data_IF_988598268967
#
_entry.id   IF_988598268967
#
_cell.length_a   1.000
_cell.length_b   1.000
_cell.length_c   1.000
_cell.angle_alpha   90.00
_cell.angle_beta   90.00
_cell.angle_gamma   90.00
#
_symmetry.space_group_name_H-M   'P 1'
#
loop_
_entity.id
_entity.type
_entity.pdbx_description
1 polymer ?
#
# COMPACT_ATOMS: atom_id res chain seq x y z
N UNK A 1 -20.54 23.66 -0.38
CA UNK A 1 -19.15 22.75 -1.04
C UNK A 1 -19.48 21.33 0.30
N UNK A 2 -20.10 20.68 0.64
CA UNK A 2 -19.61 19.46 1.60
C UNK A 2 -18.69 18.83 0.94
N UNK A 3 -17.33 19.40 1.38
CA UNK A 3 -16.41 18.21 1.20
C UNK A 3 -16.26 16.84 1.98
N UNK A 4 -16.37 16.25 1.13
CA UNK A 4 -16.63 14.39 1.72
C UNK A 4 -15.06 14.05 2.28
N UNK A 5 -15.40 13.18 3.31
CA UNK A 5 -13.91 12.17 3.45
C UNK A 5 -14.02 10.92 4.08
N UNK A 6 -12.91 9.74 3.68
CA UNK A 6 -13.05 8.63 4.07
C UNK A 6 -11.95 8.76 5.46
N UNK A 7 -12.77 7.85 6.42
CA UNK A 7 -11.22 7.30 7.92
C UNK A 7 -11.32 5.81 7.75
N UNK A 8 -9.53 5.84 7.56
CA UNK A 8 -9.23 4.65 8.25
C UNK A 8 -8.65 4.53 9.38
N UNK A 9 -9.10 3.94 10.44
CA UNK A 9 -8.74 3.53 11.72
C UNK A 9 -7.69 2.55 11.83
N UNK A 10 -6.56 2.83 12.18
CA UNK A 10 -5.02 2.61 12.76
C UNK A 10 -4.72 1.50 11.39
N UNK A 11 -4.81 0.18 11.69
CA UNK A 11 -4.13 -0.81 11.03
C UNK A 11 -5.26 -0.52 9.06
N UNK A 12 -6.53 -0.30 9.53
CA UNK A 12 -6.88 0.03 7.99
C UNK A 12 -6.19 0.38 6.95
N UNK A 13 -5.41 1.17 6.86
CA UNK A 13 -4.58 1.76 5.91
C UNK A 13 -3.54 0.38 5.32
N UNK A 14 -3.74 -0.28 5.66
CA UNK A 14 -2.90 -1.62 5.15
C UNK A 14 -3.86 -2.46 3.66
N UNK A 15 -5.47 -2.45 3.67
CA UNK A 15 -5.96 -2.94 3.04
C UNK A 15 -6.65 -2.03 1.93
N UNK A 16 -6.11 -2.13 1.06
CA UNK A 16 -6.14 -1.05 -0.41
C UNK A 16 -7.70 -0.81 -0.79
N UNK A 17 -8.59 -2.01 -0.23
CA UNK A 17 -9.93 -1.73 -0.41
C UNK A 17 -10.19 -0.56 0.31
N UNK A 18 -10.18 -0.83 1.27
CA UNK A 18 -11.20 -0.20 2.06
C UNK A 18 -10.48 1.96 1.81
N UNK A 19 -9.46 1.95 1.29
CA UNK A 19 -9.10 3.12 1.03
C UNK A 19 -9.16 3.48 -0.52
N UNK A 20 -9.91 2.47 -1.72
CA UNK A 20 -10.57 1.92 -2.66
C UNK A 20 -12.07 2.81 -2.31
N UNK A 21 -12.56 1.93 -1.68
CA UNK A 21 -13.84 2.07 -1.79
C UNK A 21 -14.77 3.37 -0.88
N UNK A 22 -13.56 3.93 -0.58
CA UNK A 22 -13.94 5.63 0.05
C UNK A 22 -13.78 6.37 -0.88
N UNK A 23 -12.60 6.44 -1.91
CA UNK A 23 -12.65 7.21 -2.70
C UNK A 23 -13.55 7.07 -3.81
N UNK A 24 -13.91 5.84 -4.11
CA UNK A 24 -15.12 5.29 -5.02
C UNK A 24 -16.65 6.18 -5.08
N UNK A 25 -16.66 6.18 -3.36
CA UNK A 25 -17.97 6.63 -2.68
C UNK A 25 -17.65 8.18 -2.77
N UNK A 26 -16.94 9.50 -3.32
CA UNK A 26 -16.85 10.14 -3.51
C UNK A 26 -15.52 10.95 -1.97
N UNK A 27 -15.10 10.16 -1.38
CA UNK A 27 -14.03 11.23 -0.36
C UNK A 27 -13.19 12.03 -1.44
N UNK A 28 -12.72 12.83 -1.03
CA UNK A 28 -11.95 13.91 -1.61
C UNK A 28 -10.65 13.80 -1.55
N UNK A 29 -10.19 13.38 0.37
CA UNK A 29 -9.29 13.02 0.93
C UNK A 29 -9.60 12.21 2.18
N UNK A 30 -8.52 11.45 2.71
CA UNK A 30 -8.58 10.37 3.44
C UNK A 30 -8.15 10.76 5.10
N UNK A 31 -8.78 11.11 6.30
CA UNK A 31 -8.23 11.09 7.43
C UNK A 31 -7.77 9.38 7.88
N UNK A 32 -6.75 9.49 8.52
CA UNK A 32 -5.84 8.36 9.09
C UNK A 32 -6.02 8.74 10.80
N UNK A 33 -6.29 7.69 11.18
CA UNK A 33 -6.53 8.31 13.15
C UNK A 33 -5.96 6.89 14.19
N UNK A 34 -5.01 6.87 14.52
CA UNK A 34 -4.12 5.73 14.83
C UNK A 34 -3.63 6.18 16.27
N UNK A 35 -3.09 5.09 16.97
CA UNK A 35 -2.45 4.48 17.66
C UNK A 35 -1.01 3.75 17.58
N UNK A 36 0.21 4.28 16.99
CA UNK A 36 1.35 3.57 17.41
C UNK A 36 1.53 2.85 18.73
N UNK A 37 1.77 2.84 19.66
CA UNK A 37 1.97 2.45 20.70
C UNK A 37 1.91 1.11 20.68
N UNK A 38 1.12 0.47 20.60
CA UNK A 38 0.99 -1.17 20.27
C UNK A 38 2.22 -1.77 19.28
N UNK A 39 3.35 -0.74 18.92
CA UNK A 39 3.96 -1.42 18.22
C UNK A 39 5.73 -1.39 18.45
N UNK A 40 5.67 -1.37 19.88
CA UNK A 40 6.52 -1.17 21.04
C UNK A 40 7.21 0.61 20.91
N UNK A 41 8.25 0.48 21.86
CA UNK A 41 8.33 2.36 22.71
C UNK A 41 9.21 2.64 22.01
N UNK A 42 10.32 3.47 22.88
CA UNK A 42 11.98 4.05 22.86
C UNK A 42 12.63 3.31 23.50
N UNK A 43 11.88 2.74 24.79
CA UNK A 43 12.43 2.22 25.86
C UNK A 43 11.49 1.09 26.39
N UNK A 44 12.24 -0.33 26.35
CA UNK A 44 13.04 -0.77 26.19
C UNK A 44 13.39 -0.89 24.62
N UNK A 45 14.54 -0.75 24.24
CA UNK A 45 15.18 -0.12 22.54
C UNK A 45 14.58 -1.55 22.24
N UNK A 46 14.71 -2.37 22.28
CA UNK A 46 14.48 -3.86 21.68
C UNK A 46 12.83 -4.15 21.82
N UNK A 47 11.94 -3.17 22.27
CA UNK A 47 10.53 -3.36 22.19
C UNK A 47 9.73 -2.63 21.27
N UNK A 48 10.84 -1.81 20.64
CA UNK A 48 10.50 -1.00 19.05
C UNK A 48 10.52 -1.82 17.55
N UNK A 49 9.61 -1.88 17.17
CA UNK A 49 9.25 -2.84 15.31
C UNK A 49 9.95 -1.38 14.34
N UNK A 50 10.10 -2.35 13.29
CA UNK A 50 9.93 -1.19 12.38
C UNK A 50 8.69 -0.80 11.60
N UNK A 51 7.53 -1.83 12.51
CA UNK A 51 6.25 -1.32 11.82
C UNK A 51 6.06 0.31 12.37
N UNK A 52 6.32 1.04 13.31
CA UNK A 52 5.94 1.93 13.22
C UNK A 52 6.99 3.21 12.32
N UNK A 53 7.52 2.67 11.00
CA UNK A 53 7.81 3.42 9.98
C UNK A 53 7.16 2.76 9.09
N UNK A 54 6.86 1.68 8.75
CA UNK A 54 6.21 0.98 7.23
C UNK A 54 4.27 1.57 7.88
N UNK A 55 3.98 1.49 8.48
CA UNK A 55 2.56 1.73 9.07
C UNK A 55 2.14 2.97 8.13
N UNK A 56 2.98 4.36 8.53
CA UNK A 56 2.58 5.79 7.78
C UNK A 56 3.00 5.25 6.10
N UNK A 57 4.10 4.55 5.65
CA UNK A 57 3.95 4.21 4.38
C UNK A 57 2.96 3.70 3.60
N UNK A 58 2.46 2.60 4.33
CA UNK A 58 1.23 2.06 3.79
C UNK A 58 0.06 3.38 2.98
N UNK A 59 -0.42 4.52 4.21
CA UNK A 59 -0.47 5.58 3.84
C UNK A 59 -0.17 6.34 2.06
N UNK A 60 1.18 6.43 2.03
CA UNK A 60 1.98 7.11 0.86
C UNK A 60 1.66 5.95 -0.43
N UNK A 61 1.35 4.64 -0.09
CA UNK A 61 0.83 3.82 -1.29
C UNK A 61 -0.64 4.13 -1.63
N UNK A 62 -1.32 4.61 -0.80
CA UNK A 62 -3.01 4.61 -0.65
C UNK A 62 -3.33 5.95 -1.42
N UNK A 63 -2.21 6.93 -1.29
CA UNK A 63 -2.73 8.43 -1.60
C UNK A 63 -2.30 7.95 -3.29
N UNK A 64 -1.11 7.74 -3.33
CA UNK A 64 -0.94 7.43 -4.99
C UNK A 64 -1.70 6.66 -5.91
N UNK A 65 -2.19 5.30 -5.33
CA UNK A 65 -3.32 4.44 -5.51
C UNK A 65 -4.45 4.95 -5.94
N UNK A 66 -4.73 5.87 -5.01
CA UNK A 66 -6.19 6.67 -5.13
C UNK A 66 -6.51 8.19 -5.53
N UNK A 67 -4.93 8.84 -6.22
CA UNK A 67 -4.80 10.14 -6.49
C UNK A 67 -5.54 11.00 -5.24
N UNK A 68 -5.45 10.42 -4.16
CA UNK A 68 -6.13 11.73 -3.29
C UNK A 68 -5.35 12.01 -1.80
N UNK A 69 -5.41 13.03 -1.46
CA UNK A 69 -4.63 13.40 -0.02
C UNK A 69 -5.04 12.49 0.95
N UNK A 70 -4.13 12.79 1.81
CA UNK A 70 -4.70 11.92 3.06
C UNK A 70 -3.69 12.98 4.66
N UNK A 71 -3.89 13.27 5.59
CA UNK A 71 -3.68 13.67 6.59
C UNK A 71 -3.72 12.52 7.83
N UNK A 72 -3.02 12.11 8.77
CA UNK A 72 -2.99 11.32 9.60
C UNK A 72 -2.49 11.55 11.20
N UNK A 73 -3.49 11.55 11.67
CA UNK A 73 -3.25 11.69 13.29
C UNK A 73 -2.16 10.18 14.01
N UNK A 74 -1.42 11.01 14.34
CA UNK A 74 -1.00 9.10 15.45
C UNK A 74 -0.65 9.99 16.83
N UNK A 75 -1.21 9.31 17.99
CA UNK A 75 -0.66 9.50 19.20
C UNK A 75 1.10 9.06 19.61
N UNK A 76 1.56 8.06 19.13
CA UNK A 76 2.48 8.10 19.78
C UNK A 76 3.82 7.67 18.65
N UNK A 77 2.43 7.89 17.44
CA UNK A 77 3.48 7.50 16.07
C UNK A 77 3.57 8.59 15.51
N UNK A 78 4.23 8.55 13.74
CA UNK A 78 4.13 9.81 13.19
C UNK A 78 2.76 10.51 12.73
N UNK A 79 2.70 11.34 12.95
CA UNK A 79 1.75 12.27 12.23
C UNK A 79 2.13 12.66 10.73
N UNK A 80 1.64 12.97 10.05
CA UNK A 80 2.11 13.36 8.48
C UNK A 80 1.49 13.68 7.86
N UNK A 81 1.07 14.78 6.74
CA UNK A 81 0.23 14.75 5.29
C UNK A 81 0.90 14.19 4.36
N UNK A 82 0.07 13.73 3.35
CA UNK A 82 0.46 12.73 2.59
C UNK A 82 -0.18 13.46 1.18
N UNK A 83 0.54 14.32 -0.18
CA UNK A 83 -0.26 14.86 -1.08
C UNK A 83 -0.55 13.31 -2.32
N UNK A 84 -1.33 14.03 -3.22
CA UNK A 84 -2.36 12.90 -3.91
C UNK A 84 -0.99 12.07 -4.75
N UNK A 85 0.39 12.77 -4.83
CA UNK A 85 1.82 11.86 -5.75
C UNK A 85 2.36 11.28 -4.76
N UNK A 86 1.67 10.95 -3.36
CA UNK A 86 2.57 10.23 -2.36
C UNK A 86 4.28 11.25 -1.60
N UNK A 87 3.57 12.19 -1.90
CA UNK A 87 4.81 13.23 -1.26
C UNK A 87 4.70 13.55 0.21
N UNK A 88 5.47 13.19 1.01
CA UNK A 88 5.30 13.26 2.95
C UNK A 88 5.25 14.63 3.10
N UNK A 89 4.87 15.41 4.17
CA UNK A 89 4.64 16.96 4.56
C UNK A 89 4.69 16.83 5.98
N UNK A 90 5.57 17.85 6.67
CA UNK A 90 5.30 17.66 8.17
C UNK A 90 4.80 16.65 9.04
N UNK A 91 5.90 15.85 8.72
CA UNK A 91 5.93 14.56 9.60
C UNK A 91 6.95 14.75 10.66
N UNK A 92 6.10 14.26 11.99
CA UNK A 92 6.47 14.13 13.20
C UNK A 92 7.37 13.30 13.88
N UNK A 93 8.27 13.35 15.04
CA UNK A 93 9.06 12.60 15.69
C UNK A 93 8.20 11.67 16.32
N UNK A 94 8.36 10.35 16.55
CA UNK A 94 7.54 9.59 17.51
C UNK A 94 8.10 9.57 18.81
N UNK A 95 6.87 9.55 19.24
CA UNK A 95 6.59 9.52 20.81
C UNK A 95 7.05 10.76 21.37
N UNK A 96 6.58 11.92 21.13
CA UNK A 96 7.08 13.80 21.24
C UNK A 96 5.45 14.06 20.92
N UNK A 97 5.08 15.20 21.65
CA UNK A 97 3.76 15.99 21.67
C UNK A 97 4.12 16.80 20.75
N UNK A 98 3.69 16.92 20.03
CA UNK A 98 3.46 17.63 18.31
C UNK A 98 2.21 18.43 18.12
N UNK A 99 1.59 19.13 17.43
CA UNK A 99 0.87 19.59 16.39
C UNK A 99 1.19 20.24 15.23
N UNK A 100 0.45 19.57 14.01
CA UNK A 100 0.93 20.12 12.99
C UNK A 100 -0.52 20.99 11.85
N UNK A 101 -0.01 21.58 11.23
CA UNK A 101 -1.34 22.57 10.68
C UNK A 101 -1.06 22.55 9.43
N UNK A 102 -1.29 22.01 8.58
CA UNK A 102 -1.48 21.52 6.83
C UNK A 102 -2.60 21.85 6.28
N UNK A 103 -2.53 21.89 4.80
CA UNK A 103 -3.33 21.93 3.93
C UNK A 103 -3.25 20.43 2.95
N UNK A 104 -5.03 19.73 2.88
CA UNK A 104 -4.94 18.46 2.48
C UNK A 104 -5.16 18.45 1.17
N UNK A 105 -4.00 18.25 -0.22
CA UNK A 105 -4.43 18.95 -1.41
C UNK A 105 -5.29 17.33 -1.82
N UNK A 106 -6.82 17.76 -2.45
CA UNK A 106 -7.42 17.26 -2.97
C UNK A 106 -7.66 16.67 -4.59
N UNK A 107 -8.23 15.83 -5.22
CA UNK A 107 -7.63 15.66 -7.01
C UNK A 107 -9.38 15.31 -7.22
N UNK A 108 -10.21 16.03 -8.57
CA UNK A 108 -11.64 15.26 -9.08
C UNK A 108 -10.95 13.83 -9.79
N UNK A 109 -10.02 13.70 -10.43
CA UNK A 109 -9.80 12.64 -11.19
C UNK A 109 -9.50 11.00 -10.03
N UNK A 110 -10.09 10.16 -10.92
CA UNK A 110 -10.36 8.81 -10.35
C UNK A 110 -8.77 7.94 -10.75
N UNK A 111 -7.90 7.27 -10.54
CA UNK A 111 -6.74 6.09 -11.23
C UNK A 111 -7.63 5.49 -11.60
N UNK A 112 -6.65 4.38 -12.32
CA UNK A 112 -7.17 3.19 -13.81
C UNK A 112 -7.10 2.44 -12.10
N UNK A 113 -6.60 2.07 -11.18
CA UNK A 113 -6.42 1.43 -9.76
C UNK A 113 -7.63 1.76 -8.89
N UNK A 114 -8.35 3.38 -8.60
CA UNK A 114 -9.38 3.74 -8.25
C UNK A 114 -11.10 2.74 -8.97
N UNK A 115 -10.72 2.76 -10.55
CA UNK A 115 -11.77 2.08 -10.99
C UNK A 115 -11.85 0.63 -11.49
N UNK A 116 -10.83 -0.14 -11.49
CA UNK A 116 -10.75 -1.44 -11.94
C UNK A 116 -10.23 -2.37 -10.75
N UNK A 117 -9.47 -1.58 -9.75
CA UNK A 117 -9.09 -2.60 -8.60
C UNK A 117 -7.52 -3.81 -8.90
N UNK A 118 -7.69 -4.49 -8.25
CA UNK A 118 -6.55 -5.49 -8.31
C UNK A 118 -6.43 -6.38 -9.60
N UNK A 119 -7.66 -6.79 -10.65
CA UNK A 119 -7.22 -7.24 -11.30
C UNK A 119 -6.71 -6.89 -12.27
N UNK A 120 -5.95 -6.11 -12.93
CA UNK A 120 -4.47 -6.15 -13.45
C UNK A 120 -3.99 -6.53 -13.50
N UNK A 121 -3.18 -6.78 -11.73
CA UNK A 121 -2.55 -7.86 -10.84
C UNK A 121 -2.70 -9.08 -11.16
N UNK A 122 -3.98 -9.64 -11.03
CA UNK A 122 -4.26 -10.72 -11.18
C UNK A 122 -3.66 -11.57 -12.26
N UNK A 123 -4.21 -10.50 -13.39
CA UNK A 123 -4.06 -11.13 -14.44
C UNK A 123 -2.61 -11.71 -15.17
N UNK A 124 -1.88 -10.60 -14.61
CA UNK A 124 -0.41 -10.29 -15.07
C UNK A 124 -0.06 -11.79 -14.16
N UNK A 125 -0.16 -11.86 -12.63
CA UNK A 125 -0.04 -13.18 -11.81
C UNK A 125 -0.16 -14.17 -12.61
N UNK A 126 -1.40 -14.56 -13.40
CA UNK A 126 -1.73 -15.64 -13.87
C UNK A 126 -1.14 -16.23 -15.91
N UNK A 127 -0.73 -14.66 -16.25
CA UNK A 127 -0.09 -14.81 -17.68
C UNK A 127 1.30 -15.58 -17.14
N UNK A 128 2.01 -15.22 -16.23
CA UNK A 128 3.50 -15.43 -15.25
C UNK A 128 3.11 -16.59 -15.36
N UNK A 129 2.51 -17.38 -14.24
CA UNK A 129 2.06 -18.51 -13.93
C UNK A 129 2.49 -19.70 -15.30
N UNK A 130 1.44 -19.35 -16.19
CA UNK A 130 1.25 -20.00 -17.14
C UNK A 130 2.67 -19.81 -18.36
N UNK A 131 2.79 -18.84 -18.02
CA UNK A 131 4.61 -18.85 -19.03
C UNK A 131 5.70 -20.11 -18.29
N UNK A 132 5.53 -19.72 -16.76
CA UNK A 132 6.75 -20.34 -16.50
C UNK A 132 6.68 -22.56 -16.77
N UNK A 133 5.31 -22.85 -16.70
CA UNK A 133 4.59 -23.97 -17.00
C UNK A 133 4.95 -24.51 -18.26
N UNK A 134 4.58 -23.09 -19.01
CA UNK A 134 5.13 -23.55 -20.80
C UNK A 134 6.25 -24.07 -20.48
N UNK A 135 7.45 -22.95 -20.20
CA UNK A 135 9.37 -23.08 -20.32
C UNK A 135 8.99 -24.48 -19.45
N UNK A 136 8.50 -24.92 -18.50
CA UNK A 136 8.65 -26.03 -17.85
C UNK A 136 8.39 -27.30 -18.64
N UNK A 137 7.57 -27.31 -19.24
CA UNK A 137 7.21 -28.52 -19.68
C UNK A 137 7.63 -28.76 -21.12
N UNK A 138 8.39 -27.80 -21.54
CA UNK A 138 9.33 -27.54 -22.66
C UNK A 138 10.42 -28.27 -22.85
N UNK A 139 10.86 -27.69 -21.20
CA UNK A 139 12.29 -28.17 -20.62
C UNK A 139 12.35 -29.92 -20.50
N UNK A 140 11.08 -30.54 -20.33
CA UNK A 140 11.10 -31.79 -19.78
C UNK A 140 10.78 -32.61 -20.78
N UNK A 141 9.98 -31.98 -22.21
CA UNK A 141 9.77 -32.52 -23.42
C UNK A 141 11.37 -32.93 -24.15
N UNK A 142 12.22 -31.61 -23.94
CA UNK A 142 13.67 -31.51 -24.72
C UNK A 142 14.34 -32.70 -23.71
N UNK A 143 14.50 -32.74 -22.48
CA UNK A 143 15.20 -34.19 -22.28
C UNK A 143 14.79 -35.07 -22.43
N UNK A 144 13.32 -35.53 -22.38
CA UNK A 144 12.90 -37.09 -22.69
C UNK A 144 13.10 -37.08 -24.26
N UNK A 145 13.33 -36.65 -25.01
CA UNK A 145 13.88 -36.68 -26.40
C UNK A 145 15.30 -37.04 -26.59
N UNK A 146 16.03 -36.37 -25.90
CA UNK A 146 17.24 -36.80 -25.74
C UNK A 146 17.78 -38.20 -25.13
N UNK A 147 16.77 -38.72 -24.32
CA UNK A 147 17.01 -40.09 -23.41
C UNK A 147 16.97 -41.17 -24.55
N UNK A 148 16.23 -41.08 -25.95
CA UNK A 148 16.25 -42.29 -26.43
C UNK A 148 16.64 -42.38 -27.52
N UNK A 149 18.11 -40.97 -28.10
CA UNK A 149 18.79 -41.27 -29.36
C UNK A 149 20.30 -41.51 -28.71
N UNK A 150 20.59 -41.88 -27.26
CA UNK A 150 21.71 -42.59 -26.50
C UNK A 150 21.80 -43.97 -26.33
N UNK A 151 20.76 -45.06 -27.21
CA UNK A 151 21.03 -46.56 -27.13
C UNK A 151 21.32 -46.84 -28.38
N UNK A 152 22.49 -46.10 -29.10
CA UNK A 152 22.96 -47.15 -30.24
C UNK A 152 24.71 -47.08 -30.11
N UNK A 153 25.06 -47.77 -29.54
CA UNK A 153 26.46 -48.36 -29.38
C UNK A 153 27.11 -49.91 -29.13
#
# INVERSE_FOLDING_TARGET
PNTGFGVLICYESIFPQLSRTYRKNGAEFLVNITNDAWFGRQHPWWSQTSALFQHPAHLVMRAIENRVGIARAANTGISLFVDPRGRVSQATPLFQPETRVGTVETTDGLTLYSRTGDWPGWLCALASVLALLAVWRHGRRAASAGTLGGKKG
#
